data_IF_838099748480
#
_entry.id   IF_838099748480
#
_cell.length_a   1.000
_cell.length_b   1.000
_cell.length_c   1.000
_cell.angle_alpha   90.00
_cell.angle_beta   90.00
_cell.angle_gamma   90.00
#
_symmetry.space_group_name_H-M   'P 1'
#
loop_
_entity.id
_entity.type
_entity.pdbx_description
1 polymer ?
#
# COMPACT_ATOMS: atom_id res chain seq x y z
N UNK A 1 -15.30 -9.96 16.66
CA UNK A 1 -15.93 -9.01 16.77
C UNK A 1 -15.25 -8.03 17.40
N UNK A 2 -13.98 -7.76 16.49
CA UNK A 2 -12.88 -7.11 16.72
C UNK A 2 -12.85 -5.95 16.47
N UNK A 3 -12.82 -4.73 17.38
CA UNK A 3 -13.21 -2.79 17.25
C UNK A 3 -12.43 -2.34 16.17
N UNK A 4 -13.45 -1.76 14.96
CA UNK A 4 -13.08 -0.94 14.11
C UNK A 4 -12.95 0.48 14.27
N UNK A 5 -12.78 0.78 15.42
CA UNK A 5 -11.91 2.38 16.05
C UNK A 5 -10.83 2.76 16.40
N UNK A 6 -10.22 1.05 16.37
CA UNK A 6 -8.72 1.13 16.97
C UNK A 6 -7.41 1.61 15.58
N UNK A 7 -8.04 1.48 14.37
CA UNK A 7 -6.67 1.70 13.42
C UNK A 7 -6.69 2.96 12.63
N UNK A 8 -7.67 3.73 12.54
CA UNK A 8 -7.83 4.80 12.11
C UNK A 8 -7.13 6.29 13.73
N UNK A 9 -6.41 5.87 14.73
CA UNK A 9 -6.13 6.84 15.50
C UNK A 9 -4.74 7.44 15.17
N UNK A 10 -3.70 6.91 14.66
CA UNK A 10 -2.16 7.44 14.34
C UNK A 10 -1.62 8.65 13.55
N UNK A 11 -2.52 10.11 13.94
CA UNK A 11 -1.53 10.80 14.72
C UNK A 11 -0.60 11.61 13.99
N UNK A 12 -0.80 12.59 12.97
CA UNK A 12 -0.37 13.76 12.78
C UNK A 12 0.10 14.40 13.95
N UNK A 13 1.25 15.19 14.56
CA UNK A 13 1.78 15.65 15.42
C UNK A 13 2.41 14.77 16.76
N UNK A 14 3.62 14.69 17.54
CA UNK A 14 4.45 14.39 18.49
C UNK A 14 4.32 13.09 19.25
N UNK A 15 4.97 12.48 18.93
CA UNK A 15 5.13 11.06 20.16
C UNK A 15 4.79 11.34 20.96
N UNK A 16 4.14 11.29 21.68
CA UNK A 16 4.46 11.41 23.30
C UNK A 16 5.56 10.69 24.17
N UNK A 17 6.26 10.76 24.79
CA UNK A 17 7.90 9.77 24.87
C UNK A 17 6.76 9.05 25.52
N UNK A 18 7.20 7.46 25.30
CA UNK A 18 6.77 6.07 25.53
C UNK A 18 6.73 6.17 26.78
N UNK A 19 6.27 5.83 27.66
CA UNK A 19 6.46 5.65 29.20
C UNK A 19 7.92 4.46 29.65
N UNK A 20 8.87 4.72 30.58
CA UNK A 20 9.95 3.83 30.67
C UNK A 20 9.96 2.04 30.73
N UNK A 21 9.07 1.78 30.72
CA UNK A 21 9.19 0.30 29.87
C UNK A 21 9.37 0.02 28.16
N UNK A 22 8.28 1.11 27.83
CA UNK A 22 8.90 0.97 26.33
C UNK A 22 10.03 1.75 25.94
N UNK A 23 10.48 2.18 26.73
CA UNK A 23 11.88 2.89 26.03
C UNK A 23 12.77 2.27 26.35
N UNK A 24 12.87 0.67 27.10
CA UNK A 24 13.97 -0.06 27.09
C UNK A 24 13.77 -1.14 26.21
N UNK A 25 12.04 -1.78 25.67
CA UNK A 25 12.00 -2.08 24.19
C UNK A 25 12.56 -1.03 23.35
N UNK A 26 11.95 -0.06 23.33
CA UNK A 26 12.49 0.71 21.96
C UNK A 26 14.46 0.59 21.74
N UNK A 27 14.63 1.24 23.27
CA UNK A 27 16.45 0.84 22.61
C UNK A 27 16.93 -1.20 22.30
N UNK A 28 16.27 -1.65 22.69
CA UNK A 28 16.35 -3.29 22.64
C UNK A 28 15.86 -3.62 21.08
N UNK A 29 14.88 -3.09 20.54
CA UNK A 29 14.68 -2.89 19.30
C UNK A 29 15.50 -1.88 18.47
N UNK A 30 15.73 -0.87 18.75
CA UNK A 30 16.64 -0.13 17.88
C UNK A 30 18.32 -1.00 17.56
N UNK A 31 18.52 -1.52 19.24
CA UNK A 31 19.84 -2.34 19.27
C UNK A 31 19.85 -3.46 18.25
N UNK A 32 19.05 -4.26 18.17
CA UNK A 32 18.73 -5.30 16.99
C UNK A 32 18.82 -4.95 15.79
N UNK A 33 17.82 -3.48 15.45
CA UNK A 33 17.88 -2.89 14.20
C UNK A 33 19.52 -2.30 13.15
N UNK A 34 20.26 -2.34 14.47
CA UNK A 34 21.51 -1.64 14.09
C UNK A 34 23.14 -2.86 14.18
N UNK A 35 22.63 -3.82 15.08
CA UNK A 35 23.66 -4.08 15.86
C UNK A 35 24.00 -5.68 14.67
N UNK A 36 23.50 -6.19 13.53
CA UNK A 36 23.81 -7.24 12.96
C UNK A 36 22.60 -8.38 13.76
N UNK A 37 22.41 -8.35 14.92
CA UNK A 37 21.72 -9.61 15.53
C UNK A 37 20.82 -9.97 14.75
N UNK A 38 20.09 -9.06 14.37
CA UNK A 38 18.59 -9.85 13.54
C UNK A 38 19.03 -10.71 12.40
N UNK A 39 20.58 -10.00 11.87
CA UNK A 39 20.63 -10.98 10.58
C UNK A 39 21.55 -12.26 10.88
N UNK A 40 21.62 -12.40 12.09
CA UNK A 40 22.26 -13.54 12.98
C UNK A 40 21.61 -14.58 13.32
N UNK A 41 20.20 -14.01 13.75
CA UNK A 41 18.71 -14.63 14.19
C UNK A 41 18.79 -15.27 13.00
N UNK A 42 18.35 -14.41 12.03
CA UNK A 42 18.20 -15.05 10.83
C UNK A 42 18.95 -16.15 10.15
N UNK A 43 20.38 -15.77 9.94
CA UNK A 43 21.55 -16.85 9.83
C UNK A 43 21.40 -18.04 10.93
N UNK A 44 20.39 -18.28 11.54
CA UNK A 44 20.26 -19.94 12.37
C UNK A 44 19.25 -20.49 12.09
N UNK A 45 18.03 -19.75 11.33
CA UNK A 45 17.22 -20.33 10.76
C UNK A 45 17.03 -21.28 10.00
N UNK A 46 15.96 -22.53 10.03
CA UNK A 46 16.17 -23.75 9.02
C UNK A 46 15.32 -22.89 7.75
N UNK A 47 13.77 -22.61 8.78
CA UNK A 47 12.86 -21.79 7.51
C UNK A 47 13.10 -20.03 7.37
N UNK A 48 13.25 -19.82 6.20
CA UNK A 48 13.02 -18.37 6.00
C UNK A 48 11.93 -17.59 5.32
N UNK A 49 10.95 -16.79 6.18
CA UNK A 49 10.13 -16.00 5.51
C UNK A 49 10.71 -15.29 4.35
N UNK A 50 9.82 -15.17 3.03
CA UNK A 50 9.38 -13.94 1.67
C UNK A 50 8.89 -12.94 2.82
N UNK A 51 9.47 -11.70 2.48
CA UNK A 51 8.99 -10.36 3.01
C UNK A 51 8.25 -9.67 1.57
N UNK A 52 6.84 -9.52 1.35
CA UNK A 52 6.32 -8.62 0.21
C UNK A 52 6.08 -7.54 1.13
N UNK A 53 7.05 -6.48 0.78
CA UNK A 53 6.98 -5.00 0.37
C UNK A 53 5.64 -4.45 0.08
N UNK A 54 4.91 -3.60 0.51
CA UNK A 54 3.97 -2.22 0.26
C UNK A 54 4.31 -0.96 0.37
N UNK A 55 4.22 -0.65 -1.04
CA UNK A 55 4.88 0.98 -1.73
C UNK A 55 3.54 1.42 -2.20
N UNK A 56 3.61 2.83 -2.14
CA UNK A 56 2.39 3.47 -3.08
C UNK A 56 3.25 4.55 -4.17
N UNK A 57 3.77 5.72 -3.32
CA UNK A 57 4.45 6.95 -3.92
C UNK A 57 5.41 7.18 -3.97
N UNK A 58 6.68 7.83 -4.59
CA UNK A 58 7.87 7.98 -3.99
C UNK A 58 7.70 9.32 -4.69
N UNK A 59 7.21 10.17 -3.94
CA UNK A 59 6.68 11.51 -4.53
C UNK A 59 7.70 13.00 -3.62
N UNK A 60 8.19 13.45 -4.96
CA UNK A 60 9.16 14.87 -4.44
C UNK A 60 8.18 15.59 -3.73
N UNK A 61 8.91 16.61 -3.21
CA UNK A 61 8.05 17.73 -2.33
C UNK A 61 6.48 18.20 -2.75
N UNK A 62 7.23 18.53 -4.20
CA UNK A 62 6.10 19.46 -4.78
C UNK A 62 4.92 18.00 -4.99
N UNK A 63 5.29 17.40 -5.30
CA UNK A 63 3.69 16.28 -4.91
C UNK A 63 3.07 15.58 -4.03
N UNK A 64 4.30 15.67 -3.39
CA UNK A 64 4.10 14.77 -1.29
C UNK A 64 3.07 15.57 -0.89
N UNK A 65 2.87 17.43 -1.01
CA UNK A 65 2.19 17.59 -0.18
C UNK A 65 0.68 17.74 -0.68
N UNK A 66 0.14 16.91 -1.86
CA UNK A 66 -0.85 16.68 -2.48
C UNK A 66 -1.44 15.40 -1.83
N UNK A 67 -0.81 14.37 -1.71
CA UNK A 67 -0.60 12.87 -1.54
C UNK A 67 -1.11 12.74 0.14
N UNK A 68 -1.93 11.91 0.14
CA UNK A 68 -2.28 11.43 1.32
C UNK A 68 -0.91 11.14 2.22
N UNK A 69 -0.84 11.37 3.52
CA UNK A 69 0.81 11.03 4.13
C UNK A 69 1.06 9.76 4.41
N UNK A 70 0.34 8.98 4.11
CA UNK A 70 0.42 7.39 4.19
C UNK A 70 1.15 6.85 2.87
N UNK A 71 0.63 7.56 1.87
CA UNK A 71 0.69 6.69 0.70
C UNK A 71 2.03 6.78 -0.11
N UNK A 72 2.97 8.12 0.29
CA UNK A 72 4.12 8.26 -0.17
C UNK A 72 5.72 8.60 1.17
N UNK A 73 6.59 8.38 0.09
CA UNK A 73 8.13 8.14 0.55
C UNK A 73 8.79 9.38 0.14
N UNK A 74 9.75 9.89 0.14
CA UNK A 74 10.85 10.78 -0.60
C UNK A 74 11.53 9.77 -1.41
N UNK A 75 11.92 10.43 -2.38
CA UNK A 75 12.70 9.74 -3.55
C UNK A 75 13.80 9.32 -3.12
N UNK A 76 14.58 9.97 -2.11
CA UNK A 76 15.88 10.01 -1.77
C UNK A 76 15.85 8.62 -0.76
N UNK A 77 15.23 8.48 0.21
CA UNK A 77 14.63 7.67 0.49
C UNK A 77 14.04 6.61 -0.05
N UNK A 78 13.71 6.24 -0.59
CA UNK A 78 13.06 4.96 -1.67
C UNK A 78 14.75 4.81 -2.39
N UNK A 79 15.02 5.32 -2.86
CA UNK A 79 16.27 4.97 -3.50
C UNK A 79 17.34 4.37 -2.66
N UNK A 80 17.52 5.10 -1.43
CA UNK A 80 18.36 4.42 -0.55
C UNK A 80 17.61 2.75 -0.09
N UNK A 81 16.62 2.69 0.06
CA UNK A 81 16.07 1.79 0.48
C UNK A 81 16.29 0.30 -0.95
N UNK A 82 16.22 0.71 -2.01
CA UNK A 82 16.49 -0.13 -3.10
C UNK A 82 18.25 0.00 -3.30
N UNK A 83 18.52 0.88 -3.14
CA UNK A 83 19.94 0.63 -3.06
C UNK A 83 20.49 -0.73 -1.95
N UNK A 84 20.07 -0.68 -0.77
CA UNK A 84 20.12 -1.50 0.12
C UNK A 84 19.94 -3.21 0.28
N UNK A 85 18.34 -3.14 -0.55
CA UNK A 85 17.84 -4.24 -1.38
C UNK A 85 18.71 -5.03 -2.00
N UNK A 86 19.05 -4.28 -3.15
CA UNK A 86 20.01 -4.82 -4.62
C UNK A 86 21.12 -5.39 -3.56
N UNK A 87 21.81 -5.06 -2.46
CA UNK A 87 22.83 -4.88 -1.98
C UNK A 87 23.07 -6.40 -1.28
N UNK A 88 21.87 -6.59 -0.37
CA UNK A 88 21.67 -7.24 0.94
C UNK A 88 20.57 -8.23 1.12
N UNK A 89 19.83 -8.35 -0.02
CA UNK A 89 18.39 -8.60 0.04
C UNK A 89 18.30 -9.83 -1.49
N UNK A 90 17.78 -10.59 -1.39
CA UNK A 90 17.64 -11.76 -2.56
C UNK A 90 16.00 -10.69 -3.32
N UNK A 91 15.94 -10.00 -3.90
CA UNK A 91 14.82 -9.38 -5.03
C UNK A 91 14.17 -10.48 -6.11
N UNK A 92 13.11 -10.79 -5.72
CA UNK A 92 12.27 -11.63 -6.46
C UNK A 92 10.78 -10.96 -7.27
N UNK A 93 11.00 -11.23 -8.22
CA UNK A 93 9.44 -11.16 -9.02
C UNK A 93 8.30 -12.18 -8.18
N UNK A 94 7.23 -11.51 -8.20
CA UNK A 94 5.96 -12.48 -7.61
C UNK A 94 6.07 -14.21 -8.26
N UNK A 95 6.18 -13.93 -9.68
CA UNK A 95 5.73 -15.44 -10.33
C UNK A 95 7.18 -16.44 -9.71
N UNK A 96 8.26 -15.65 -9.19
CA UNK A 96 9.38 -16.54 -8.74
C UNK A 96 9.24 -16.80 -7.36
N UNK A 97 8.57 -15.82 -6.63
CA UNK A 97 7.84 -16.32 -5.42
C UNK A 97 7.27 -17.24 -5.28
N UNK A 98 5.95 -17.75 -6.57
CA UNK A 98 5.26 -18.39 -6.54
C UNK A 98 6.05 -19.67 -7.04
N UNK A 99 6.93 -19.72 -7.94
CA UNK A 99 7.03 -20.89 -8.11
C UNK A 99 8.11 -21.55 -7.28
N UNK A 100 8.51 -21.02 -6.21
CA UNK A 100 9.44 -21.34 -4.86
C UNK A 100 8.23 -21.97 -4.12
N UNK A 101 7.02 -21.31 -3.80
CA UNK A 101 6.21 -22.11 -3.23
C UNK A 101 5.11 -23.27 -3.36
N UNK A 102 4.62 -23.39 -5.20
CA UNK A 102 4.62 -24.41 -5.89
C UNK A 102 5.36 -26.08 -5.79
N UNK A 103 6.61 -25.52 -5.79
CA UNK A 103 8.20 -26.73 -6.02
C UNK A 103 7.78 -27.44 -4.18
N UNK A 104 7.77 -26.57 -3.12
CA UNK A 104 7.74 -27.27 -2.07
C UNK A 104 9.28 -26.64 -1.43
N UNK A 105 9.94 -25.70 -2.81
CA UNK A 105 11.42 -25.45 -2.61
C UNK A 105 11.83 -23.97 -1.24
N UNK A 106 12.77 -24.27 0.08
CA UNK A 106 12.81 -23.91 0.72
C UNK A 106 12.77 -22.58 -0.22
N UNK A 107 12.40 -21.55 0.62
CA UNK A 107 12.58 -19.57 0.28
C UNK A 107 14.04 -19.59 0.75
N UNK A 108 14.79 -18.64 -0.02
CA UNK A 108 16.17 -18.40 0.12
C UNK A 108 16.12 -17.11 1.33
N UNK A 109 17.29 -17.22 1.92
CA UNK A 109 17.51 -16.30 2.93
C UNK A 109 17.13 -15.12 2.71
N UNK A 110 16.19 -14.03 3.26
CA UNK A 110 16.24 -12.55 2.37
C UNK A 110 15.68 -12.31 1.37
N UNK A 111 14.40 -13.46 1.07
CA UNK A 111 13.54 -13.24 0.09
C UNK A 111 12.68 -11.85 0.08
N UNK A 112 13.23 -11.13 -0.97
CA UNK A 112 11.86 -10.08 -0.69
C UNK A 112 10.87 -9.60 -2.12
N UNK A 113 9.79 -9.28 -2.03
CA UNK A 113 9.00 -9.07 -3.34
C UNK A 113 8.54 -7.84 -2.83
N UNK A 114 8.62 -6.99 -3.96
CA UNK A 114 8.64 -5.29 -4.18
C UNK A 114 7.02 -5.04 -4.57
N UNK A 115 5.97 -4.50 -3.67
CA UNK A 115 4.87 -4.45 -4.79
C UNK A 115 4.31 -2.83 -4.93
N UNK A 116 3.67 -2.45 -5.38
CA UNK A 116 3.16 -1.06 -5.88
C UNK A 116 1.72 -0.74 -5.96
N UNK A 117 1.14 0.08 -5.52
CA UNK A 117 -0.94 -0.12 -5.12
C UNK A 117 -0.99 1.30 -6.06
N UNK A 118 -2.14 1.57 -6.45
CA UNK A 118 -2.98 2.65 -6.82
C UNK A 118 -2.51 2.99 -7.95
N UNK A 119 -1.43 3.30 -8.44
CA UNK A 119 -0.87 3.67 -10.05
C UNK A 119 -0.63 5.03 -10.03
N UNK A 120 0.03 5.57 -8.96
CA UNK A 120 0.27 7.01 -9.14
C UNK A 120 1.48 7.13 -10.23
N UNK A 121 1.53 8.24 -10.70
CA UNK A 121 2.53 8.35 -11.86
C UNK A 121 3.87 8.66 -11.54
N UNK A 122 4.18 9.40 -10.17
CA UNK A 122 6.11 8.67 -9.60
C UNK A 122 6.22 7.50 -10.22
N UNK A 123 5.34 6.28 -9.79
CA UNK A 123 5.85 5.33 -10.24
C UNK A 123 6.80 4.69 -11.54
N UNK A 124 6.14 5.85 -12.24
CA UNK A 124 6.66 5.76 -14.20
C UNK A 124 7.82 6.96 -13.57
N UNK A 125 7.80 7.72 -13.68
CA UNK A 125 8.99 9.12 -13.42
C UNK A 125 9.88 9.17 -12.39
N UNK A 126 10.36 7.82 -11.32
CA UNK A 126 10.66 7.99 -10.61
C UNK A 126 11.36 6.74 -9.88
N UNK A 127 10.12 5.62 -9.70
CA UNK A 127 10.30 4.47 -8.98
C UNK A 127 10.87 3.50 -10.27
N UNK A 128 10.44 3.55 -11.62
CA UNK A 128 10.97 2.62 -12.48
C UNK A 128 12.23 2.92 -12.85
N UNK A 129 12.54 3.89 -13.01
CA UNK A 129 13.78 4.38 -13.47
C UNK A 129 15.23 3.64 -12.30
N UNK A 130 14.61 4.03 -11.06
CA UNK A 130 15.80 3.26 -9.99
C UNK A 130 15.20 1.63 -10.37
N UNK A 131 14.76 1.13 -9.84
CA UNK A 131 14.34 -0.36 -10.41
C UNK A 131 14.83 -0.63 -11.66
N UNK A 132 15.34 -0.54 -12.62
CA UNK A 132 15.29 -0.63 -13.58
C UNK A 132 16.77 -0.79 -13.47
N UNK A 133 17.50 -0.09 -13.35
CA UNK A 133 19.25 0.63 -12.98
C UNK A 133 19.32 -0.22 -11.98
N UNK A 134 18.79 -0.99 -10.92
CA UNK A 134 19.55 -1.40 -9.74
C UNK A 134 18.65 -3.15 -10.21
N UNK A 135 18.28 -3.48 -11.20
CA UNK A 135 18.33 -5.11 -11.82
C UNK A 135 17.18 -5.18 -10.70
N UNK A 136 15.80 -4.74 -10.13
CA UNK A 136 15.44 -5.32 -9.15
C UNK A 136 13.53 -5.22 -9.80
N UNK A 137 13.44 -6.56 -9.88
CA UNK A 137 11.98 -6.94 -10.06
C UNK A 137 11.05 -6.44 -9.24
N UNK A 138 9.34 -5.80 -9.37
CA UNK A 138 8.08 -5.32 -8.98
C UNK A 138 7.23 -5.42 -9.87
N UNK A 139 5.89 -5.45 -8.85
CA UNK A 139 4.53 -5.48 -9.69
C UNK A 139 3.77 -4.04 -9.43
N UNK A 140 3.41 -3.53 -9.90
CA UNK A 140 2.38 -2.37 -9.39
C UNK A 140 0.82 -2.61 -10.15
N UNK A 141 0.05 -2.78 -9.23
CA UNK A 141 -1.56 -2.68 -8.83
C UNK A 141 -2.52 -1.62 -9.10
N UNK A 142 -2.91 -1.82 -9.95
CA UNK A 142 -3.58 -0.75 -10.59
C UNK A 142 -5.22 -0.49 -10.65
N UNK A 143 -5.25 0.22 -9.76
CA UNK A 143 -6.59 1.04 -9.51
C UNK A 143 -7.59 1.66 -10.98
N UNK A 144 -7.99 0.76 -11.59
CA UNK A 144 -8.22 0.99 -13.20
C UNK A 144 -9.23 2.15 -13.75
N UNK A 145 -10.42 2.57 -12.77
CA UNK A 145 -11.42 3.61 -13.12
C UNK A 145 -10.95 5.04 -12.83
N UNK A 146 -9.81 5.16 -11.70
CA UNK A 146 -9.20 6.22 -11.61
C UNK A 146 -7.78 6.61 -12.53
N UNK A 147 -7.10 5.83 -13.48
CA UNK A 147 -6.41 5.58 -14.19
C UNK A 147 -7.37 5.71 -15.71
N UNK A 148 -8.10 5.34 -16.23
CA UNK A 148 -8.97 5.51 -17.24
C UNK A 148 -10.20 6.74 -17.07
N UNK A 149 -10.45 7.68 -15.85
CA UNK A 149 -10.69 8.77 -16.01
C UNK A 149 -9.59 10.06 -15.31
N UNK A 150 -8.72 9.50 -15.15
CA UNK A 150 -7.19 10.57 -15.23
C UNK A 150 -7.67 11.05 -13.68
N UNK A 151 -8.19 10.75 -12.89
CA UNK A 151 -8.27 11.28 -11.54
C UNK A 151 -7.30 10.86 -10.22
N UNK A 152 -7.25 11.82 -9.36
CA UNK A 152 -6.34 11.42 -8.26
C UNK A 152 -7.60 10.18 -7.07
N UNK A 153 -6.66 10.32 -6.74
CA UNK A 153 -7.24 8.77 -5.61
C UNK A 153 -8.04 9.42 -4.90
N UNK A 154 -8.91 8.82 -4.47
CA UNK A 154 -10.56 9.48 -3.56
C UNK A 154 -9.75 10.07 -2.08
N UNK A 155 -8.91 9.30 -1.85
CA UNK A 155 -7.60 9.63 -0.05
C UNK A 155 -7.25 10.82 -0.48
N UNK A 156 -6.26 11.60 -1.63
CA UNK A 156 -5.86 12.62 -2.04
C UNK A 156 -6.44 13.54 -2.05
N UNK A 157 -7.53 13.31 -2.63
CA UNK A 157 -8.10 14.14 -3.50
C UNK A 157 -9.25 14.80 -1.89
N UNK A 158 -9.59 14.09 -1.37
CA UNK A 158 -9.98 14.19 0.24
C UNK A 158 -8.69 15.16 1.22
N UNK A 159 -7.58 14.38 0.92
CA UNK A 159 -5.97 15.43 1.76
C UNK A 159 -6.28 16.75 1.42
N UNK A 160 -6.11 16.63 -0.32
CA UNK A 160 -5.81 18.13 -1.11
C UNK A 160 -6.66 19.22 -0.36
N UNK A 161 -7.88 18.58 -0.55
CA UNK A 161 -9.70 19.48 0.05
C UNK A 161 -9.38 20.41 0.90
N UNK A 162 -8.61 19.29 2.38
CA UNK A 162 -8.36 19.93 3.73
C UNK A 162 -7.51 20.77 3.92
N UNK A 163 -6.42 20.33 2.83
CA UNK A 163 -4.77 20.77 3.04
C UNK A 163 -4.86 21.91 2.91
N UNK A 164 -5.42 22.30 1.09
CA UNK A 164 -5.15 24.02 0.02
C UNK A 164 -6.95 24.38 0.69
N UNK A 165 -7.61 24.15 1.21
CA UNK A 165 -8.59 24.97 1.48
C UNK A 165 -8.46 26.31 1.49
N UNK A 166 -9.48 26.95 0.90
CA UNK A 166 -9.68 28.53 0.85
C UNK A 166 -10.96 29.13 1.56
N UNK A 167 -12.17 28.20 1.87
CA UNK A 167 -13.30 28.37 2.77
C UNK A 167 -12.91 27.28 4.00
N UNK A 168 -13.71 27.66 5.28
CA UNK A 168 -12.90 27.22 6.06
C UNK A 168 -14.53 26.67 7.27
N UNK A 169 -15.44 26.98 6.46
CA UNK A 169 -17.01 26.22 6.86
C UNK A 169 -17.39 25.52 6.27
N UNK A 170 -17.44 23.98 6.57
CA UNK A 170 -17.96 22.76 6.36
C UNK A 170 -19.06 22.13 6.83
N UNK A 171 -20.22 22.04 6.25
CA UNK A 171 -21.58 21.67 6.24
C UNK A 171 -21.50 20.13 6.20
N UNK A 172 -21.38 19.41 7.14
CA UNK A 172 -21.73 17.61 7.15
C UNK A 172 -22.49 17.27 8.33
N UNK A 173 -23.82 16.93 6.79
CA UNK A 173 -25.21 16.41 7.31
C UNK A 173 -25.92 17.50 8.04
N UNK A 174 -26.28 18.76 7.79
CA UNK A 174 -26.73 20.40 8.23
C UNK A 174 -26.57 20.60 9.78
N UNK A 175 -24.77 20.37 10.28
CA UNK A 175 -24.48 20.88 11.14
C UNK A 175 -22.96 21.36 10.60
N UNK A 176 -22.81 21.99 10.92
CA UNK A 176 -21.27 23.30 10.76
C UNK A 176 -19.75 22.80 11.41
N UNK A 177 -19.00 22.80 10.65
CA UNK A 177 -17.55 22.61 11.19
C UNK A 177 -16.81 24.08 10.91
N UNK A 178 -16.47 24.44 12.29
CA UNK A 178 -15.19 25.71 11.87
C UNK A 178 -14.01 24.83 11.41
N UNK A 179 -13.27 24.77 10.48
CA UNK A 179 -11.66 23.98 9.82
C UNK A 179 -10.60 25.13 10.05
N UNK A 180 -10.93 26.15 10.78
CA UNK A 180 -9.87 26.99 11.52
C UNK A 180 -9.29 26.32 12.79
N UNK A 181 -10.24 25.82 13.25
CA UNK A 181 -10.03 25.36 14.38
C UNK A 181 -9.70 23.79 14.12
N UNK A 182 -7.99 23.64 14.75
CA UNK A 182 -7.69 22.20 14.49
C UNK A 182 -8.18 21.00 15.23
N UNK A 183 -8.88 20.96 16.10
CA UNK A 183 -9.45 20.27 16.66
C UNK A 183 -10.87 19.50 15.93
N UNK A 184 -11.63 20.52 15.17
CA UNK A 184 -13.01 20.15 14.54
C UNK A 184 -12.16 19.92 12.78
N UNK A 185 -11.38 20.17 12.64
CA UNK A 185 -10.68 19.74 11.14
C UNK A 185 -10.19 18.36 11.15
N UNK A 186 -9.74 17.94 12.01
CA UNK A 186 -9.19 16.42 12.22
C UNK A 186 -10.10 15.73 12.47
N UNK A 187 -11.96 16.12 13.42
CA UNK A 187 -12.63 15.45 14.04
C UNK A 187 -13.52 15.23 12.42
N UNK A 188 -14.00 16.32 11.97
CA UNK A 188 -14.78 16.40 10.65
C UNK A 188 -13.46 15.40 9.48
N UNK A 189 -12.20 15.70 8.87
CA UNK A 189 -11.46 15.16 8.35
C UNK A 189 -11.44 13.49 8.39
N UNK A 190 -11.65 12.75 9.53
CA UNK A 190 -11.60 11.30 10.25
C UNK A 190 -12.98 10.54 10.14
N UNK A 191 -13.57 12.37 10.22
CA UNK A 191 -15.27 10.98 10.22
C UNK A 191 -15.52 11.41 8.51
N UNK A 192 -15.70 11.97 7.64
CA UNK A 192 -15.16 12.09 6.21
C UNK A 192 -14.48 10.94 5.89
N UNK A 193 -13.15 10.48 6.42
CA UNK A 193 -12.08 9.52 5.53
C UNK A 193 -13.30 7.88 5.77
N UNK A 194 -13.70 7.53 6.92
CA UNK A 194 -14.23 6.71 7.90
C UNK A 194 -15.73 6.31 6.88
N UNK A 195 -16.38 7.42 6.52
CA UNK A 195 -17.83 7.41 5.74
C UNK A 195 -17.38 7.48 4.86
N UNK A 196 -16.58 7.85 3.45
CA UNK A 196 -16.15 7.36 2.63
C UNK A 196 -15.43 6.29 2.23
N UNK A 197 -14.69 5.83 3.07
CA UNK A 197 -14.32 4.27 2.68
C UNK A 197 -15.13 3.37 2.77
N UNK A 198 -16.13 3.41 4.12
CA UNK A 198 -17.64 2.73 3.53
C UNK A 198 -18.21 2.69 2.49
N UNK A 199 -18.49 4.22 1.63
CA UNK A 199 -19.28 4.12 0.74
C UNK A 199 -19.00 3.69 -0.52
N UNK A 200 -20.26 2.80 -1.26
CA UNK A 200 -20.30 2.92 -2.37
C UNK A 200 -19.72 3.44 -3.27
N UNK A 201 -19.27 3.76 -4.28
CA UNK A 201 -18.03 4.68 -5.73
C UNK A 201 -19.22 5.47 -6.02
N UNK A 202 -20.37 5.70 -6.52
CA UNK A 202 -21.41 6.72 -6.72
C UNK A 202 -21.26 7.79 -5.67
N UNK A 203 -21.43 7.30 -4.30
CA UNK A 203 -22.03 8.24 -2.81
C UNK A 203 -20.57 8.66 -2.55
N UNK A 204 -19.39 7.78 -2.52
CA UNK A 204 -18.38 8.41 -2.22
C UNK A 204 -18.07 9.78 -3.12
N UNK A 205 -17.97 9.72 -4.70
CA UNK A 205 -17.75 10.87 -5.75
C UNK A 205 -18.78 11.73 -5.25
N UNK A 206 -20.10 11.58 -5.00
CA UNK A 206 -20.64 12.97 -4.79
C UNK A 206 -20.46 13.64 -3.60
N UNK A 207 -19.87 12.41 -2.60
CA UNK A 207 -20.10 12.95 -1.28
C UNK A 207 -18.77 14.23 -1.11
N UNK A 208 -17.73 13.61 -1.97
CA UNK A 208 -16.33 14.09 -1.85
C UNK A 208 -16.59 15.26 -2.85
N UNK A 209 -17.33 15.38 -3.87
CA UNK A 209 -17.52 16.69 -4.62
C UNK A 209 -18.08 17.56 -4.09
N UNK A 210 -19.11 17.40 -3.06
CA UNK A 210 -19.39 18.40 -1.91
C UNK A 210 -18.75 18.88 -1.50
N UNK A 211 -17.64 17.88 -0.87
CA UNK A 211 -16.27 18.43 0.14
C UNK A 211 -15.55 19.66 -0.52
N UNK A 212 -15.69 19.58 -1.26
CA UNK A 212 -14.62 19.83 -2.54
C UNK A 212 -15.27 21.67 -3.23
N UNK A 213 -16.75 21.36 -3.63
CA UNK A 213 -17.17 22.37 -3.55
C UNK A 213 -17.51 23.56 -2.06
N UNK A 214 -17.32 22.58 -0.82
CA UNK A 214 -17.75 23.96 -0.26
C UNK A 214 -15.72 24.32 0.51
N UNK A 215 -15.36 23.43 0.46
CA UNK A 215 -13.94 24.01 1.43
C UNK A 215 -13.24 25.02 -0.22
N UNK A 216 -13.55 24.92 -1.24
CA UNK A 216 -12.95 25.11 -2.49
C UNK A 216 -11.12 25.49 -2.24
N UNK A 217 -10.62 24.10 -2.83
CA UNK A 217 -9.32 24.06 -2.30
C UNK A 217 -8.43 24.68 -3.68
N UNK A 218 -6.87 25.88 -3.16
CA UNK A 218 -6.33 26.55 -4.43
C UNK A 218 -4.70 26.07 -4.09
N UNK A 219 -4.06 26.00 -4.83
CA UNK A 219 -4.57 26.21 -6.08
C UNK A 219 -4.68 24.66 -6.41
N UNK A 220 -5.50 24.23 -8.03
CA UNK A 220 -5.74 22.81 -7.74
C UNK A 220 -4.78 22.26 -7.66
N UNK A 221 -5.06 20.32 -7.72
CA UNK A 221 -4.24 19.49 -6.97
C UNK A 221 -3.40 19.38 -8.81
N UNK A 222 -2.87 18.54 -8.54
CA UNK A 222 -1.80 18.27 -9.95
C UNK A 222 -2.49 17.09 -10.32
N UNK A 223 -1.78 16.20 -11.42
CA UNK A 223 -1.89 15.21 -11.78
C UNK A 223 -1.09 14.17 -10.84
N UNK A 224 -1.79 13.07 -10.16
CA UNK A 224 -0.82 12.26 -9.59
C UNK A 224 -1.18 11.00 -9.66
N UNK A 225 -2.23 10.52 -10.81
CA UNK A 225 -2.21 9.45 -10.93
C UNK A 225 -1.87 9.06 -12.36
N UNK A 226 -1.32 8.13 -12.85
CA UNK A 226 -1.30 7.72 -14.21
C UNK A 226 -2.66 7.63 -15.49
N UNK A 227 -2.20 8.16 -16.36
CA UNK A 227 -3.37 7.44 -17.50
C UNK A 227 -3.05 6.38 -17.85
N UNK A 228 -3.69 5.65 -19.04
CA UNK A 228 -2.91 4.48 -19.58
C UNK A 228 -2.03 4.85 -20.58
N UNK A 229 -1.75 6.17 -21.19
CA UNK A 229 -0.37 6.25 -21.40
C UNK A 229 0.96 6.27 -21.03
N UNK A 230 0.66 6.61 -20.11
CA UNK A 230 1.56 6.25 -19.25
C UNK A 230 1.76 5.03 -18.27
N UNK A 231 0.99 4.20 -18.44
CA UNK A 231 0.70 2.82 -18.35
C UNK A 231 1.49 1.63 -19.30
N UNK A 232 1.11 2.49 -20.38
CA UNK A 232 2.30 1.94 -21.85
C UNK A 232 3.12 2.01 -21.90
N UNK A 233 3.79 3.03 -21.39
CA UNK A 233 4.88 3.64 -21.63
C UNK A 233 5.97 3.12 -20.53
N UNK A 234 4.89 3.09 -19.32
CA UNK A 234 5.93 2.00 -18.39
C UNK A 234 5.93 0.24 -18.91
N UNK A 235 5.15 0.30 -19.10
CA UNK A 235 5.28 -1.55 -19.67
C UNK A 235 6.23 -1.61 -20.90
N UNK A 236 6.36 -0.79 -21.71
CA UNK A 236 7.59 -0.65 -22.93
C UNK A 236 8.92 -0.25 -22.03
N UNK A 237 9.33 0.72 -21.31
CA UNK A 237 10.36 0.71 -20.94
C UNK A 237 10.74 0.11 -20.30
N UNK A 238 10.46 -0.51 -19.33
CA UNK A 238 10.36 -1.24 -17.84
C UNK A 238 9.64 -2.76 -17.70
N UNK A 239 10.27 -3.45 -18.17
CA UNK A 239 9.80 -4.92 -18.70
C UNK A 239 9.49 -6.27 -17.14
N UNK A 240 10.91 -5.19 -16.34
CA UNK A 240 10.73 -5.95 -14.92
C UNK A 240 9.93 -4.94 -13.72
N UNK A 241 8.98 -4.45 -14.33
CA UNK A 241 7.98 -3.77 -13.70
C UNK A 241 6.55 -4.13 -13.83
N UNK A 242 6.44 -5.57 -13.13
CA UNK A 242 5.11 -6.43 -13.88
C UNK A 242 3.47 -5.31 -13.11
N UNK A 243 2.76 -5.70 -14.19
CA UNK A 243 1.44 -4.82 -13.93
C UNK A 243 0.28 -5.96 -13.16
N UNK A 244 -0.51 -5.74 -11.93
CA UNK A 244 -2.11 -6.31 -11.65
C UNK A 244 -2.62 -4.99 -11.25
N UNK A 245 -3.59 -5.92 -11.08
CA UNK A 245 -5.59 -4.69 -10.52
C UNK A 245 -5.26 -4.97 -9.34
N UNK A 246 -6.04 -3.66 -8.99
CA UNK A 246 -6.64 -2.90 -7.36
C UNK A 246 -7.98 -2.78 -7.85
N UNK A 247 -8.98 -3.53 -7.94
CA UNK A 247 -10.14 -3.15 -8.24
C UNK A 247 -10.30 -2.26 -9.11
N UNK A 248 -11.72 -1.54 -9.38
CA UNK A 248 -11.81 -0.31 -9.97
C UNK A 248 -12.03 0.76 -9.21
N UNK A 249 -12.96 0.86 -8.26
CA UNK A 249 -12.63 2.39 -7.43
C UNK A 249 -12.50 2.63 -6.22
N UNK A 250 -10.95 1.02 -6.06
CA UNK A 250 -10.79 1.19 -4.73
C UNK A 250 -11.53 0.94 -3.36
N UNK A 251 -12.38 -0.26 -3.19
CA UNK A 251 -13.64 -0.03 -2.37
C UNK A 251 -12.95 -1.35 -1.65
N UNK A 252 -12.93 -1.36 -0.35
CA UNK A 252 -13.03 -2.27 0.76
C UNK A 252 -14.19 -3.60 -0.16
N UNK A 253 -13.27 -4.50 -0.21
CA UNK A 253 -13.96 -6.00 -0.90
C UNK A 253 -14.90 -6.66 0.35
N UNK A 254 -14.53 -6.42 1.82
CA UNK A 254 -15.08 -7.41 2.62
C UNK A 254 -16.16 -6.88 3.06
N UNK A 255 -16.53 -5.29 3.01
CA UNK A 255 -17.89 -4.42 2.88
C UNK A 255 -19.14 -4.64 2.37
N UNK A 256 -18.47 -5.58 0.81
CA UNK A 256 -19.64 -5.89 0.15
C UNK A 256 -20.09 -7.69 -0.38
N UNK A 257 -21.12 -7.58 -0.86
CA UNK A 257 -21.58 -8.38 -1.50
C UNK A 257 -20.65 -9.38 -2.52
N UNK A 258 -20.30 -10.58 -2.18
CA UNK A 258 -19.18 -11.57 -2.48
C UNK A 258 -19.47 -11.35 -4.00
N UNK A 259 -20.37 -11.30 -4.84
CA UNK A 259 -20.88 -11.47 -6.25
C UNK A 259 -20.29 -9.63 -6.83
N UNK A 260 -20.86 -8.98 -6.19
CA UNK A 260 -20.39 -7.86 -6.60
C UNK A 260 -18.94 -7.27 -6.17
N UNK A 261 -18.48 -7.61 -5.11
CA UNK A 261 -17.08 -7.47 -5.19
C UNK A 261 -16.34 -8.14 -6.52
N UNK A 262 -16.80 -10.13 -6.69
CA UNK A 262 -15.95 -10.37 -7.57
C UNK A 262 -16.33 -9.88 -9.36
N UNK A 263 -17.63 -9.67 -9.14
CA UNK A 263 -17.58 -8.72 -10.38
C UNK A 263 -16.89 -7.47 -10.57
N UNK A 264 -16.59 -6.54 -9.79
CA UNK A 264 -15.57 -5.15 -9.58
C UNK A 264 -14.26 -6.19 -9.89
N UNK A 265 -13.73 -6.77 -9.07
CA UNK A 265 -12.50 -7.31 -10.04
C UNK A 265 -12.35 -7.64 -11.27
N UNK A 266 -13.56 -8.56 -11.53
CA UNK A 266 -13.26 -9.12 -12.79
C UNK A 266 -13.60 -7.90 -14.05
N UNK A 267 -14.60 -6.68 -13.77
CA UNK A 267 -14.23 -5.46 -14.60
C UNK A 267 -12.99 -5.16 -14.52
N UNK A 268 -12.22 -4.47 -13.64
CA UNK A 268 -11.28 -4.35 -13.44
C UNK A 268 -10.06 -4.59 -14.28
N UNK A 269 -10.07 -6.56 -14.57
CA UNK A 269 -9.25 -7.22 -15.45
C UNK A 269 -10.09 -6.82 -17.00
N UNK A 270 -11.07 -6.50 -17.24
CA UNK A 270 -11.84 -6.17 -18.43
C UNK A 270 -10.92 -5.00 -18.99
N UNK A 271 -11.35 -4.28 -18.17
CA UNK A 271 -10.43 -2.67 -18.37
C UNK A 271 -9.39 -2.71 -18.76
N UNK A 272 -8.21 -3.71 -17.82
CA UNK A 272 -7.09 -4.25 -17.87
C UNK A 272 -6.68 -4.57 -19.66
N UNK A 273 -7.21 -5.47 -19.80
CA UNK A 273 -7.28 -6.45 -20.82
C UNK A 273 -7.57 -5.35 -22.42
N UNK A 274 -8.87 -4.81 -21.96
CA UNK A 274 -9.14 -3.43 -23.56
C UNK A 274 -8.25 -2.90 -23.93
N UNK A 275 -7.22 -1.72 -22.33
CA UNK A 275 -6.26 -0.87 -22.28
C UNK A 275 -4.60 -1.55 -23.36
N UNK A 276 -4.21 -2.57 -22.76
CA UNK A 276 -3.35 -3.05 -22.64
C UNK A 276 -2.80 -4.30 -23.76
N UNK A 277 -4.01 -5.02 -23.88
CA UNK A 277 -4.10 -6.08 -24.83
C UNK A 277 -4.15 -7.30 -24.35
N UNK A 278 -3.86 -7.65 -22.70
CA UNK A 278 -3.44 -8.90 -22.62
C UNK A 278 -4.18 -8.93 -20.96
N UNK A 279 -4.50 -9.91 -20.09
CA UNK A 279 -5.02 -9.99 -19.06
C UNK A 279 -4.01 -9.87 -17.52
N UNK A 280 -4.55 -9.36 -17.19
CA UNK A 280 -3.49 -9.46 -15.61
C UNK A 280 -3.61 -10.85 -14.92
N UNK A 281 -1.91 -11.20 -14.03
CA UNK A 281 -2.05 -12.33 -13.21
C UNK A 281 -2.16 -12.32 -11.58
N UNK A 282 -2.13 -10.72 -11.11
CA UNK A 282 -1.74 -10.77 -9.95
C UNK A 282 -3.08 -9.50 -9.74
N UNK A 283 -3.77 -9.73 -8.33
CA UNK A 283 -4.37 -9.09 -7.82
C UNK A 283 -3.55 -8.34 -6.45
N UNK A 284 -4.48 -7.28 -5.89
CA UNK A 284 -4.16 -6.73 -4.86
C UNK A 284 -5.29 -6.28 -4.12
N UNK A 285 -5.56 -6.79 -2.99
CA UNK A 285 -6.87 -6.07 -2.44
C UNK A 285 -6.77 -5.22 -1.60
N UNK A 286 -7.48 -4.09 -1.79
CA UNK A 286 -7.50 -2.89 -1.46
C UNK A 286 -7.65 -2.95 0.05
N UNK A 287 -6.14 -1.68 0.72
CA UNK A 287 -6.82 -1.96 2.26
C UNK A 287 -5.59 -2.94 2.79
N UNK A 288 -5.30 -4.08 1.98
CA UNK A 288 -4.84 -5.15 2.54
C UNK A 288 -6.28 -6.12 3.20
N UNK A 289 -7.30 -5.92 2.70
CA UNK A 289 -8.30 -6.44 3.49
C UNK A 289 -8.93 -7.73 2.69
N UNK A 290 -9.44 -8.97 3.17
CA UNK A 290 -10.03 -10.00 1.87
C UNK A 290 -10.70 -10.86 3.06
N UNK A 291 -11.64 -11.63 2.67
CA UNK A 291 -12.31 -12.60 3.02
C UNK A 291 -11.33 -14.33 2.65
N UNK A 292 -12.03 -14.93 3.19
CA UNK A 292 -11.46 -16.27 2.97
C UNK A 292 -12.04 -16.54 1.81
N UNK A 293 -13.56 -16.36 1.43
CA UNK A 293 -14.71 -16.83 0.47
C UNK A 293 -13.94 -15.84 -0.83
N UNK A 294 -13.50 -14.33 -1.08
CA UNK A 294 -13.03 -14.04 -1.92
C UNK A 294 -11.68 -14.74 -2.70
N UNK A 295 -10.91 -15.02 -1.22
CA UNK A 295 -9.61 -15.41 -1.64
C UNK A 295 -9.81 -17.14 -2.58
N UNK A 296 -10.82 -17.78 -2.06
CA UNK A 296 -11.10 -18.93 -2.79
C UNK A 296 -11.68 -19.05 -3.91
N UNK A 297 -12.11 -17.69 -4.66
CA UNK A 297 -13.09 -17.81 -5.79
C UNK A 297 -11.85 -17.06 -6.64
N UNK A 298 -10.90 -16.08 -6.49
CA UNK A 298 -9.92 -15.93 -7.02
C UNK A 298 -9.44 -16.79 -8.85
N UNK A 299 -8.99 -18.21 -8.41
CA UNK A 299 -8.93 -19.01 -9.15
C UNK A 299 -9.71 -18.98 -10.56
N UNK A 300 -11.38 -18.82 -9.99
CA UNK A 300 -11.91 -18.94 -10.90
C UNK A 300 -12.02 -17.51 -12.06
N UNK A 301 -11.10 -16.56 -12.12
CA UNK A 301 -11.23 -15.35 -12.87
C UNK A 301 -9.89 -15.51 -13.72
N UNK A 302 -8.98 -16.64 -13.23
CA UNK A 302 -7.44 -16.60 -13.60
C UNK A 302 -6.71 -16.25 -13.22
N UNK A 303 -6.79 -15.61 -12.33
CA UNK A 303 -5.92 -14.86 -11.19
C UNK A 303 -4.52 -15.86 -10.85
N UNK A 304 -3.25 -15.77 -10.46
CA UNK A 304 -2.18 -16.63 -10.35
C UNK A 304 -1.87 -16.41 -8.72
N UNK A 305 -2.55 -15.15 -8.58
CA UNK A 305 -1.87 -14.37 -6.60
C UNK A 305 -3.11 -13.19 -6.59
N UNK A 306 -2.93 -13.29 -5.34
CA UNK A 306 -3.38 -12.05 -4.45
C UNK A 306 -2.63 -11.61 -3.41
N UNK A 307 -2.85 -10.19 -3.19
CA UNK A 307 -2.39 -9.95 -1.73
C UNK A 307 -2.90 -9.65 -0.70
N UNK A 308 -2.99 -9.61 0.32
CA UNK A 308 -3.90 -9.16 1.33
C UNK A 308 -2.79 -8.98 2.56
N UNK A 309 -3.45 -9.15 3.65
CA UNK A 309 -3.39 -8.84 5.31
C UNK A 309 -2.05 -7.87 5.88
N UNK A 310 -1.48 -8.37 6.91
CA UNK A 310 -0.37 -7.42 7.10
C UNK A 310 0.42 -9.11 7.89
N UNK A 311 1.93 -9.32 7.35
CA UNK A 311 2.60 -10.11 7.60
C UNK A 311 3.62 -10.78 6.61
N UNK A 312 4.60 -11.97 6.57
CA UNK A 312 4.94 -12.48 5.86
C UNK A 312 5.12 -13.54 5.55
N UNK A 313 5.08 -14.39 4.04
CA UNK A 313 5.02 -15.58 3.60
C UNK A 313 6.06 -16.90 4.38
N UNK A 314 5.76 -17.47 4.76
CA UNK A 314 6.52 -18.81 5.34
C UNK A 314 6.37 -19.77 4.15
N UNK A 315 7.32 -20.52 4.48
CA UNK A 315 7.64 -21.41 3.68
C UNK A 315 6.23 -22.61 3.44
N UNK A 316 5.26 -22.82 4.82
CA UNK A 316 4.22 -23.54 5.02
C UNK A 316 3.09 -23.04 3.84
N UNK A 317 3.00 -21.50 3.52
CA UNK A 317 2.36 -20.70 2.92
C UNK A 317 1.70 -22.15 1.65
N UNK A 318 0.06 -22.01 1.91
CA UNK A 318 -0.36 -22.84 0.54
C UNK A 318 -1.06 -22.21 -0.15
N UNK A 319 -1.84 -21.16 0.05
CA UNK A 319 -2.68 -20.65 -1.35
C UNK A 319 -1.76 -19.37 -1.71
N UNK A 320 -1.78 -19.15 -2.90
CA UNK A 320 -1.45 -17.56 -3.38
C UNK A 320 -2.09 -16.97 -3.36
N UNK A 321 -3.69 -16.80 -3.42
CA UNK A 321 -4.55 -16.01 -3.15
C UNK A 321 -4.98 -15.10 -2.03
N UNK A 322 -3.82 -15.16 -0.67
CA UNK A 322 -3.55 -14.89 0.28
C UNK A 322 -2.33 -14.28 0.67
N UNK A 323 -1.99 -13.78 -0.15
CA UNK A 323 -0.15 -13.37 -0.13
C UNK A 323 -0.13 -11.97 0.87
N UNK A 324 0.18 -12.46 2.75
CA UNK A 324 0.62 -11.24 3.55
C UNK A 324 2.00 -10.82 2.83
N UNK A 325 1.37 -8.70 3.50
CA UNK A 325 2.36 -7.80 2.97
C UNK A 325 2.76 -6.99 4.22
N UNK A 326 3.65 -6.25 4.35
CA UNK A 326 4.04 -5.44 5.12
C UNK A 326 4.14 -4.34 4.21
N UNK A 327 3.42 -3.14 5.01
CA UNK A 327 3.31 -1.79 4.54
C UNK A 327 4.75 -1.40 5.27
N UNK A 328 5.43 -0.33 3.90
CA UNK A 328 6.55 -0.01 4.19
C UNK A 328 6.60 1.42 4.99
N UNK A 329 7.77 1.16 6.19
CA UNK A 329 7.51 2.79 7.00
C UNK A 329 9.12 3.43 6.57
N UNK A 330 8.55 4.86 6.72
CA UNK A 330 9.63 5.81 6.61
C UNK A 330 11.06 5.85 6.99
N UNK A 331 10.97 4.81 8.02
CA UNK A 331 12.32 5.07 9.40
C UNK A 331 12.74 3.90 8.85
N UNK A 332 14.41 3.85 7.99
CA UNK A 332 14.75 2.76 8.19
C UNK A 332 15.46 2.12 8.56
N UNK A 333 15.60 1.98 10.26
CA UNK A 333 15.92 1.30 10.84
C UNK A 333 14.83 -0.17 11.14
N UNK A 334 13.49 0.19 11.14
CA UNK A 334 12.50 -0.36 11.49
C UNK A 334 12.51 -1.43 10.06
N UNK A 335 11.90 -0.74 8.90
CA UNK A 335 12.57 -1.38 7.22
C UNK A 335 13.05 -2.34 7.28
N UNK A 336 14.88 -1.77 7.84
CA UNK A 336 15.75 -3.10 7.51
C UNK A 336 15.81 -4.21 8.65
N UNK A 337 15.17 -4.00 9.60
CA UNK A 337 14.53 -5.23 10.19
C UNK A 337 13.34 -5.88 9.85
N UNK A 338 12.47 -5.60 9.08
CA UNK A 338 11.47 -6.49 8.58
C UNK A 338 11.89 -6.72 7.54
N UNK A 339 12.72 -6.74 6.72
CA UNK A 339 13.89 -7.27 5.54
C UNK A 339 14.80 -8.17 6.12
N UNK A 340 14.97 -8.09 7.21
CA UNK A 340 15.98 -8.75 7.86
C UNK A 340 15.56 -10.62 7.70
N UNK A 341 14.64 -11.11 7.72
CA UNK A 341 13.75 -12.38 7.80
C UNK A 341 13.94 -12.96 9.08
N UNK A 342 14.53 -11.98 10.11
CA UNK A 342 13.95 -12.36 11.70
C UNK A 342 12.47 -11.86 11.91
N UNK A 343 12.02 -10.83 11.53
CA UNK A 343 10.98 -10.31 11.45
C UNK A 343 9.53 -11.38 11.13
N UNK A 344 8.74 -11.56 11.45
CA UNK A 344 8.36 -11.37 12.92
C UNK A 344 8.74 -12.16 13.93
N UNK A 345 9.18 -13.27 13.62
CA UNK A 345 10.02 -14.34 14.82
C UNK A 345 10.34 -13.72 16.01
N UNK A 346 11.29 -13.01 15.95
CA UNK A 346 12.15 -12.37 17.00
C UNK A 346 11.57 -11.32 17.53
N UNK A 347 10.18 -10.78 17.07
CA UNK A 347 9.66 -9.43 17.64
C UNK A 347 8.57 -10.29 18.33
N UNK A 348 7.92 -11.35 18.02
CA UNK A 348 7.22 -12.27 18.50
C UNK A 348 7.98 -12.81 19.47
N UNK A 349 9.34 -13.48 19.60
CA UNK A 349 9.55 -13.94 20.71
C UNK A 349 10.51 -12.85 21.72
N UNK A 350 10.66 -12.01 21.73
CA UNK A 350 11.47 -10.89 22.56
C UNK A 350 10.09 -9.96 23.15
N UNK A 351 8.65 -10.18 22.48
CA UNK A 351 7.92 -8.74 22.81
C UNK A 351 6.09 -9.46 22.85
N UNK A 352 5.87 -10.71 22.65
CA UNK A 352 5.12 -10.87 22.31
C UNK A 352 4.20 -10.15 21.55
N UNK A 353 4.65 -9.45 20.36
CA UNK A 353 3.63 -9.26 19.27
C UNK A 353 4.30 -8.96 18.30
N UNK A 354 3.83 -9.47 17.09
CA UNK A 354 4.14 -9.16 16.05
C UNK A 354 3.88 -8.16 15.23
#
# INVERSE_FOLDING_TARGET
MTDSRAIMRNRIGHDPTPPLKRRGLWLAQAALQYSGMADLFAARRRDHPAVILMYHSAAPPQHAQWIAPRNWLDPATFESQMQFLARRRRVVSVDELLAMLDGGQPIPRRTVVLTFDDGYLDNLSVVAPILERLGLPAVLYLTTSYIDRGENQWADQLFAAFTHRTAHQLDLNGASRDLSDPSQRIKAHDQLAAELLEAAAAGRRAKLESVIQQLRPAPDPPRLTMRWDDVRRLTDQYPRFALGVHTTEHLDLTSRDPYAALADIQQSMNIFEQQLGRRPHHFSFPYSRSTADLCMRLPDLGLKSAMTGEGVVDTDHRSPFDLPRIETHRRTGRWRFQTSGAYPALSQRLFGRA
#
